data_IF_178057417027
#
_entry.id   IF_178057417027
#
_cell.length_a   1.000
_cell.length_b   1.000
_cell.length_c   1.000
_cell.angle_alpha   90.00
_cell.angle_beta   90.00
_cell.angle_gamma   90.00
#
_symmetry.space_group_name_H-M   'P 1'
#
loop_
_entity.id
_entity.type
_entity.pdbx_description
1 polymer ?
#
# COMPACT_ATOMS: atom_id res chain seq x y z
N UNK A 1 -13.53 11.67 -7.60
CA UNK A 1 -12.11 11.21 -8.17
C UNK A 1 -10.87 12.01 -7.03
N UNK A 2 -11.15 13.01 -6.34
CA UNK A 2 -10.37 13.46 -5.43
C UNK A 2 -9.71 12.33 -4.60
N UNK A 3 -10.63 12.07 -3.77
CA UNK A 3 -10.80 10.64 -2.71
C UNK A 3 -9.75 9.50 -2.99
N UNK A 4 -10.02 9.00 -4.04
CA UNK A 4 -9.22 7.99 -4.52
C UNK A 4 -7.12 8.18 -4.43
N UNK A 5 -6.97 9.04 -4.93
CA UNK A 5 -5.67 9.23 -5.15
C UNK A 5 -5.14 9.96 -3.78
N UNK A 6 -5.95 10.43 -2.73
CA UNK A 6 -5.90 10.61 -1.76
C UNK A 6 -5.20 9.56 -1.06
N UNK A 7 -6.44 8.74 -0.78
CA UNK A 7 -6.24 7.27 0.01
C UNK A 7 -5.09 6.36 -0.33
N UNK A 8 -4.79 6.60 -1.96
CA UNK A 8 -3.37 5.99 -2.60
C UNK A 8 -2.09 6.66 -1.64
N UNK A 9 -2.11 8.18 -1.72
CA UNK A 9 -1.45 8.06 -0.90
C UNK A 9 -0.53 8.61 0.35
N UNK A 10 -2.26 7.98 1.08
CA UNK A 10 -2.21 7.39 2.46
C UNK A 10 -1.34 5.92 2.62
N UNK A 11 -2.00 5.28 1.71
CA UNK A 11 -1.44 3.75 2.05
C UNK A 11 -0.04 3.79 1.57
N UNK A 12 0.67 4.89 0.77
CA UNK A 12 1.62 4.60 0.63
C UNK A 12 3.05 5.51 1.41
N UNK A 13 1.85 6.08 2.08
CA UNK A 13 2.63 7.32 3.65
C UNK A 13 2.87 6.04 4.43
N UNK A 14 1.79 5.42 5.34
CA UNK A 14 2.01 4.18 5.65
C UNK A 14 2.72 3.01 5.74
N UNK A 15 2.86 2.73 4.76
CA UNK A 15 3.77 1.58 4.16
C UNK A 15 4.87 2.25 4.61
N UNK A 16 5.33 3.40 4.20
CA UNK A 16 7.00 3.82 3.96
C UNK A 16 7.62 4.22 5.63
N UNK A 17 6.15 4.37 6.34
CA UNK A 17 6.44 4.46 8.35
C UNK A 17 6.49 3.25 8.73
N UNK A 18 5.78 2.21 8.22
CA UNK A 18 5.68 0.83 9.16
C UNK A 18 6.32 -0.48 8.45
N UNK A 19 6.88 -0.13 6.83
CA UNK A 19 7.22 -1.17 6.02
C UNK A 19 6.19 -1.71 5.65
N UNK A 20 6.06 -3.37 5.45
CA UNK A 20 4.90 -4.10 5.45
C UNK A 20 3.99 -4.29 5.85
N UNK A 21 2.92 -3.85 4.81
CA UNK A 21 1.43 -4.58 5.97
C UNK A 21 0.83 -5.28 4.97
N UNK A 22 -0.58 -5.77 5.77
CA UNK A 22 -1.69 -6.00 4.88
C UNK A 22 -3.03 -5.75 4.73
N UNK A 23 -3.85 -5.70 3.83
CA UNK A 23 -4.72 -5.12 3.95
C UNK A 23 -5.52 -5.01 5.67
N UNK A 24 -5.66 -5.67 6.40
CA UNK A 24 -6.21 -5.24 8.02
C UNK A 24 -5.08 -4.41 8.25
N UNK A 25 -3.84 -4.25 8.25
CA UNK A 25 -3.37 -3.00 8.59
C UNK A 25 -4.08 -1.37 8.36
N UNK A 26 -4.96 -1.42 7.09
CA UNK A 26 -5.39 -0.53 6.46
C UNK A 26 -6.95 -0.58 7.08
N UNK A 27 -7.56 -1.07 7.78
CA UNK A 27 -9.23 -1.10 7.47
C UNK A 27 -9.63 -0.23 7.78
N UNK A 28 -8.74 1.22 8.14
CA UNK A 28 -9.42 2.45 7.75
C UNK A 28 -9.52 3.01 6.67
N UNK A 29 -9.22 2.67 5.34
CA UNK A 29 -9.57 3.16 4.28
C UNK A 29 -10.24 1.64 3.63
N UNK A 30 -12.01 2.54 3.73
CA UNK A 30 -12.88 1.38 2.62
C UNK A 30 -12.32 0.81 1.29
N UNK A 31 -12.32 -0.52 0.94
CA UNK A 31 -11.89 -0.56 -0.69
C UNK A 31 -10.37 -0.37 -0.73
N UNK A 32 -9.12 -0.57 0.31
CA UNK A 32 -7.92 -0.50 0.38
C UNK A 32 -7.45 -0.94 -1.14
N UNK A 33 -8.44 -2.68 -1.50
CA UNK A 33 -7.67 -3.84 -1.67
C UNK A 33 -7.60 -2.88 -3.44
N UNK A 34 -8.64 -2.48 -3.91
CA UNK A 34 -8.75 -1.06 -5.12
C UNK A 34 -7.61 -0.39 -5.32
N UNK A 35 -7.22 0.17 -4.09
CA UNK A 35 -5.41 1.10 -4.15
C UNK A 35 -4.34 -0.07 -4.30
N UNK A 36 -4.24 -0.56 -3.91
CA UNK A 36 -2.93 -2.07 -3.71
C UNK A 36 -2.76 -2.16 -5.26
N UNK A 37 -4.19 -2.42 -5.97
CA UNK A 37 -4.18 -3.01 -7.22
C UNK A 37 -3.35 -1.86 -7.67
N UNK A 38 -3.77 -0.45 -8.15
CA UNK A 38 -3.08 0.78 -8.77
C UNK A 38 -2.40 1.12 -8.68
N UNK A 39 -1.63 0.71 -7.10
CA UNK A 39 -0.34 1.28 -6.84
C UNK A 39 0.84 -0.04 -7.22
N UNK A 40 0.34 -1.02 -7.22
CA UNK A 40 0.76 -2.04 -8.33
C UNK A 40 1.16 -1.94 -10.01
N UNK A 41 0.07 -1.47 -10.51
CA UNK A 41 0.14 -1.05 -11.88
C UNK A 41 1.41 -0.55 -11.66
N UNK A 42 1.44 0.98 -11.34
CA UNK A 42 2.24 2.14 -11.14
C UNK A 42 4.04 1.73 -10.69
N UNK A 43 3.96 0.36 -10.05
CA UNK A 43 4.71 -0.50 -9.73
C UNK A 43 5.64 0.27 -8.67
N UNK A 44 5.10 0.89 -7.70
CA UNK A 44 5.16 1.27 -6.14
C UNK A 44 5.08 0.61 -5.16
N UNK A 45 4.34 -0.30 -4.96
CA UNK A 45 4.58 -1.47 -4.35
C UNK A 45 4.70 -3.05 -5.18
N UNK A 46 4.58 -4.08 -4.27
CA UNK A 46 4.53 -5.44 -4.59
C UNK A 46 3.95 -6.10 -3.60
N UNK A 47 3.82 -7.54 -4.00
CA UNK A 47 2.45 -8.26 -3.12
C UNK A 47 3.45 -9.52 -3.20
N UNK A 48 3.69 -10.05 -1.51
CA UNK A 48 3.70 -12.03 -1.37
C UNK A 48 2.88 -12.18 -0.68
N UNK A 49 2.63 -13.65 -0.86
CA UNK A 49 1.60 -14.44 0.30
C UNK A 49 2.70 -14.61 1.48
N UNK A 50 1.67 -14.51 2.50
CA UNK A 50 2.89 -14.88 4.40
C UNK A 50 2.17 -15.74 4.78
N UNK A 51 2.29 -16.64 5.84
CA UNK A 51 1.27 -17.46 6.75
C UNK A 51 1.77 -16.85 7.66
N UNK A 52 0.19 -16.41 8.64
CA UNK A 52 0.83 -15.74 9.92
C UNK A 52 0.89 -16.77 11.00
N UNK A 53 1.28 -16.59 11.99
CA UNK A 53 1.79 -17.76 13.12
C UNK A 53 0.25 -18.43 13.50
N UNK A 54 -1.11 -17.73 13.08
CA UNK A 54 -2.05 -18.78 13.58
C UNK A 54 -2.39 -19.70 12.23
N UNK A 55 -1.36 -19.88 11.24
CA UNK A 55 -1.62 -20.80 10.07
C UNK A 55 -2.32 -20.03 8.76
N UNK A 56 -2.80 -18.71 9.15
CA UNK A 56 -3.48 -17.92 7.96
C UNK A 56 -2.59 -17.23 7.46
N UNK A 57 -3.31 -17.81 5.54
CA UNK A 57 -2.37 -17.15 4.33
C UNK A 57 -3.11 -15.44 4.48
N UNK A 58 -1.74 -14.66 4.67
CA UNK A 58 -2.40 -13.53 4.43
C UNK A 58 -1.54 -12.70 3.32
N UNK A 59 -1.82 -11.86 2.38
CA UNK A 59 -0.92 -10.92 1.49
C UNK A 59 -0.78 -9.78 1.83
N UNK A 60 0.90 -9.98 1.92
CA UNK A 60 1.68 -8.78 2.56
C UNK A 60 1.84 -7.82 1.42
N UNK A 61 2.14 -6.88 1.43
CA UNK A 61 2.16 -5.57 0.35
C UNK A 61 3.47 -4.68 1.26
N UNK A 62 4.25 -4.53 0.44
CA UNK A 62 5.74 -3.72 0.78
C UNK A 62 6.30 -2.61 -0.58
N UNK A 63 6.76 -1.85 -0.34
CA UNK A 63 7.58 -0.72 -1.00
C UNK A 63 8.12 -1.27 -2.21
N UNK A 64 7.87 -1.42 -3.48
CA UNK A 64 8.82 -2.17 -4.57
C UNK A 64 10.25 -0.91 -4.90
N UNK A 65 9.54 0.40 -4.84
CA UNK A 65 10.43 1.13 -5.33
C UNK A 65 9.97 2.16 -4.73
N UNK A 66 11.11 2.84 -3.98
CA UNK A 66 11.31 3.69 -2.40
C UNK A 66 11.23 4.90 -3.29
N UNK A 67 12.13 5.09 -4.92
CA UNK A 67 12.08 6.48 -5.18
C UNK A 67 10.72 7.01 -5.54
N UNK A 68 10.32 6.09 -6.38
CA UNK A 68 8.73 6.63 -6.76
C UNK A 68 7.67 6.49 -5.63
N UNK A 69 7.32 5.92 -4.80
CA UNK A 69 6.90 6.12 -3.70
C UNK A 69 6.76 7.59 -2.94
N UNK A 70 8.46 8.03 -2.85
CA UNK A 70 8.80 9.29 -2.55
C UNK A 70 8.02 10.12 -3.34
N UNK A 71 8.61 10.12 -4.88
CA UNK A 71 7.96 10.66 -5.84
C UNK A 71 6.28 10.98 -5.95
N UNK A 72 5.81 9.94 -5.38
CA UNK A 72 4.50 9.97 -5.74
C UNK A 72 3.47 10.78 -4.13
N UNK A 73 4.19 10.34 -2.96
CA UNK A 73 3.56 11.80 -2.13
C UNK A 73 3.83 12.80 -2.36
N UNK A 74 5.09 13.19 -2.71
CA UNK A 74 5.71 14.60 -2.87
C UNK A 74 5.15 15.40 -4.09
N UNK A 75 4.38 14.63 -4.87
CA UNK A 75 3.58 15.53 -5.49
C UNK A 75 2.65 16.35 -5.19
N UNK A 76 3.16 17.48 -4.18
CA UNK A 76 2.60 18.70 -3.34
C UNK A 76 3.62 19.73 -3.04
N UNK A 77 4.17 20.42 -4.08
CA UNK A 77 4.98 21.46 -3.55
C UNK A 77 3.81 22.72 -4.24
#
# INVERSE_FOLDING_TARGET
MKTARTNMKKIVKIMLEQGEVTASDIAHISNSNQYFVALERLGIIGSRWHTRANGTKCKMRFIKDRAKAIKFIGVIQ
#
